data_IF_570435438736
#
_entry.id   IF_570435438736
#
_cell.length_a   1.000
_cell.length_b   1.000
_cell.length_c   1.000
_cell.angle_alpha   90.00
_cell.angle_beta   90.00
_cell.angle_gamma   90.00
#
_symmetry.space_group_name_H-M   'P 1'
#
loop_
_entity.id
_entity.type
_entity.pdbx_description
1 polymer ?
#
# COMPACT_ATOMS: atom_id res chain seq x y z
N UNK A 1 -3.05 -26.60 5.60
CA UNK A 1 -3.48 -25.46 5.28
C UNK A 1 -3.49 -24.69 4.41
N UNK A 2 -3.98 -24.43 3.41
CA UNK A 2 -4.35 -23.48 2.33
C UNK A 2 -3.25 -22.03 2.60
N UNK A 3 -3.48 -21.55 3.30
CA UNK A 3 -2.72 -20.35 4.05
C UNK A 3 -1.42 -20.28 4.43
N UNK A 4 -0.22 -20.44 3.58
CA UNK A 4 0.93 -20.11 3.60
C UNK A 4 1.73 -19.44 4.51
N UNK A 5 2.09 -19.27 5.71
CA UNK A 5 2.74 -18.28 6.28
C UNK A 5 4.30 -18.41 5.59
N UNK A 6 5.13 -17.10 5.10
CA UNK A 6 6.42 -16.49 3.94
C UNK A 6 7.21 -15.77 5.39
N UNK A 7 8.70 -15.97 5.47
CA UNK A 7 9.49 -15.52 6.17
C UNK A 7 9.71 -13.89 5.58
N UNK A 8 9.69 -13.05 5.92
CA UNK A 8 9.98 -11.62 5.64
C UNK A 8 11.15 -11.70 5.61
N UNK A 9 12.51 -12.13 5.16
CA UNK A 9 14.06 -12.15 5.06
C UNK A 9 14.55 -12.27 6.38
N UNK A 10 15.29 -10.74 6.57
CA UNK A 10 16.31 -10.82 8.13
C UNK A 10 15.28 -10.21 8.96
N UNK A 11 13.77 -9.95 8.98
CA UNK A 11 13.18 -9.38 9.70
C UNK A 11 12.56 -11.26 9.99
N UNK A 12 12.44 -11.37 11.04
CA UNK A 12 11.90 -12.74 11.70
C UNK A 12 10.45 -12.46 12.19
N UNK A 13 9.62 -12.02 10.73
CA UNK A 13 8.04 -11.42 10.58
C UNK A 13 7.52 -12.37 9.81
N UNK A 14 6.41 -12.75 10.05
CA UNK A 14 5.90 -13.69 9.37
C UNK A 14 3.95 -13.02 8.36
N UNK A 15 4.07 -13.39 7.64
CA UNK A 15 2.74 -13.05 6.41
C UNK A 15 1.72 -14.19 6.19
N UNK A 16 0.62 -13.93 6.22
CA UNK A 16 -0.40 -14.90 5.88
C UNK A 16 -0.90 -15.02 5.00
N UNK A 17 -0.56 -15.59 3.85
CA UNK A 17 -1.77 -15.17 2.63
C UNK A 17 -2.15 -16.78 1.71
N UNK A 18 -3.12 -16.25 1.17
CA UNK A 18 -4.01 -17.16 0.45
C UNK A 18 -2.94 -17.63 -1.21
N UNK A 19 -2.68 -18.41 -1.65
CA UNK A 19 -1.85 -18.58 -2.66
C UNK A 19 -2.88 -18.60 -4.06
N UNK A 20 -4.15 -18.67 -3.34
CA UNK A 20 -5.25 -18.31 -4.77
C UNK A 20 -5.54 -17.22 -4.93
N UNK A 21 -5.18 -16.39 -3.91
CA UNK A 21 -5.62 -14.96 -3.83
C UNK A 21 -4.17 -14.07 -4.31
N UNK A 22 -4.53 -12.90 -4.54
CA UNK A 22 -3.35 -11.88 -4.45
C UNK A 22 -2.71 -12.27 -3.20
N UNK A 23 -1.18 -12.63 -3.40
CA UNK A 23 0.14 -12.40 -2.78
C UNK A 23 0.68 -10.97 -2.96
N UNK A 24 1.14 -10.33 -2.25
CA UNK A 24 2.29 -10.04 -2.03
C UNK A 24 3.34 -9.49 -3.33
N UNK A 25 3.90 -9.06 -3.85
CA UNK A 25 5.17 -8.46 -4.57
C UNK A 25 6.13 -7.81 -4.24
N UNK A 26 7.45 -8.22 -5.15
CA UNK A 26 8.85 -7.52 -4.47
C UNK A 26 8.60 -5.50 -4.44
N UNK A 27 7.43 -5.10 -5.00
CA UNK A 27 7.16 -4.15 -4.90
C UNK A 27 6.90 -3.68 -3.79
N UNK A 28 5.69 -4.31 -3.12
CA UNK A 28 5.91 -3.74 -1.52
C UNK A 28 6.81 -3.82 -0.86
N UNK A 29 8.11 -4.66 -0.75
CA UNK A 29 9.24 -5.08 -0.16
C UNK A 29 9.85 -3.32 -0.38
N UNK A 30 10.22 -3.54 -1.96
CA UNK A 30 10.80 -2.19 -2.55
C UNK A 30 10.41 -1.05 -1.72
N UNK A 31 8.98 -0.78 -1.82
CA UNK A 31 8.07 0.91 -1.09
C UNK A 31 8.55 0.88 0.14
N UNK A 32 7.68 -0.11 0.66
CA UNK A 32 9.00 -0.45 2.12
C UNK A 32 10.42 0.20 2.50
N UNK A 33 11.38 -0.46 1.88
CA UNK A 33 12.22 0.08 1.84
C UNK A 33 13.10 1.33 1.30
N UNK A 34 11.79 2.08 0.55
CA UNK A 34 11.75 3.16 -0.15
C UNK A 34 11.50 4.85 1.00
N UNK A 35 10.25 3.98 1.41
CA UNK A 35 9.55 4.62 2.47
C UNK A 35 10.47 5.06 3.86
N UNK A 36 10.25 6.43 4.17
CA UNK A 36 10.99 7.03 5.80
C UNK A 36 9.56 7.31 6.41
N UNK A 37 10.11 6.83 7.71
CA UNK A 37 9.11 7.04 8.73
C UNK A 37 9.44 7.13 9.78
N UNK A 38 9.57 8.69 10.51
CA UNK A 38 10.50 8.70 11.53
C UNK A 38 9.79 8.58 12.99
N UNK A 39 11.26 8.84 14.11
CA UNK A 39 10.35 8.94 15.28
C UNK A 39 9.11 9.61 15.67
N UNK A 40 7.87 8.87 15.88
CA UNK A 40 6.70 9.33 16.30
C UNK A 40 5.84 9.71 15.66
N UNK A 41 6.23 9.53 14.28
CA UNK A 41 5.47 9.69 12.77
C UNK A 41 4.20 8.95 13.16
N UNK A 42 3.15 8.99 12.29
CA UNK A 42 2.06 7.89 12.40
C UNK A 42 2.27 7.96 10.72
N UNK A 43 2.13 6.42 10.09
CA UNK A 43 1.79 6.35 8.88
C UNK A 43 0.37 5.10 8.41
N UNK A 44 0.11 5.55 6.74
CA UNK A 44 -1.17 4.93 6.43
C UNK A 44 -0.79 4.20 5.26
N UNK A 45 -1.02 2.87 4.88
CA UNK A 45 -0.71 2.22 3.73
C UNK A 45 -3.01 2.53 3.30
N UNK A 46 -2.34 3.02 2.15
CA UNK A 46 -4.09 3.04 0.91
C UNK A 46 -3.50 1.66 0.09
N UNK A 47 -4.82 0.71 0.56
CA UNK A 47 -5.33 -0.47 -0.27
C UNK A 47 -3.75 -1.72 0.23
N UNK A 48 -3.93 -1.65 1.18
CA UNK A 48 -2.60 -2.63 2.38
C UNK A 48 -2.87 -4.05 2.16
N UNK A 49 -3.89 -4.79 1.59
CA UNK A 49 -3.78 -6.06 0.75
C UNK A 49 -3.73 -6.72 2.51
N UNK A 50 -2.95 -7.83 2.71
CA UNK A 50 -2.64 -8.47 3.39
C UNK A 50 -1.33 -7.61 4.34
N UNK A 51 -1.81 -6.82 4.49
CA UNK A 51 -1.13 -5.78 5.69
C UNK A 51 0.49 -5.72 5.03
N UNK A 52 1.10 -6.04 4.50
CA UNK A 52 2.55 -6.21 4.44
C UNK A 52 3.45 -5.08 4.37
N UNK A 53 2.74 -4.15 3.85
CA UNK A 53 3.73 -2.68 3.66
C UNK A 53 3.70 -1.90 5.21
N UNK A 54 2.70 -1.93 6.32
CA UNK A 54 2.43 -1.63 7.36
C UNK A 54 3.61 -2.47 8.62
N UNK A 55 3.35 -3.82 8.41
CA UNK A 55 4.01 -4.75 9.22
C UNK A 55 5.51 -4.21 8.88
N UNK A 56 6.06 -4.58 7.41
CA UNK A 56 7.64 -3.92 7.16
C UNK A 56 8.01 -2.92 7.78
N UNK A 57 7.06 -1.33 7.51
CA UNK A 57 7.45 -0.16 7.76
C UNK A 57 7.50 -0.30 9.51
N UNK A 58 6.90 -1.14 10.06
CA UNK A 58 6.64 -1.04 11.66
C UNK A 58 8.68 -1.93 12.30
N UNK A 59 8.98 -2.42 11.54
CA UNK A 59 9.95 -2.99 11.78
C UNK A 59 11.49 -2.50 11.07
N UNK A 60 11.45 -1.96 9.72
CA UNK A 60 12.27 -1.07 9.04
C UNK A 60 12.49 0.06 9.97
N UNK A 61 11.44 0.83 10.51
CA UNK A 61 11.46 2.31 11.07
C UNK A 61 11.16 2.46 12.38
N UNK A 62 11.25 3.32 12.93
CA UNK A 62 11.02 3.84 14.32
C UNK A 62 9.93 4.73 14.48
N UNK A 63 8.16 4.78 13.48
CA UNK A 63 7.53 5.46 12.99
C UNK A 63 6.66 4.72 15.24
N UNK A 64 5.63 5.53 15.33
CA UNK A 64 4.73 5.48 16.44
C UNK A 64 3.57 4.47 16.04
N UNK A 65 2.74 4.58 14.72
CA UNK A 65 1.35 3.38 14.39
C UNK A 65 1.72 3.35 13.19
N UNK A 66 1.38 2.64 12.93
CA UNK A 66 1.25 2.14 11.24
C UNK A 66 -0.16 2.00 10.79
N UNK A 67 -1.06 2.59 10.21
CA UNK A 67 -2.63 1.38 9.99
C UNK A 67 -2.43 1.36 8.58
N UNK A 68 -3.32 0.05 7.93
CA UNK A 68 -3.69 -0.07 6.78
C UNK A 68 -4.80 -0.02 6.50
N UNK A 69 -5.02 0.45 5.46
CA UNK A 69 -6.89 0.56 4.73
C UNK A 69 -7.21 -0.39 3.65
N UNK A 70 -7.53 -1.30 3.68
CA UNK A 70 -8.27 -2.65 3.17
C UNK A 70 -9.54 -2.81 2.44
N UNK A 71 -10.19 -2.61 1.43
CA UNK A 71 -11.96 -2.85 0.84
C UNK A 71 -11.86 -3.60 1.05
N UNK A 72 -11.73 -4.88 0.86
CA UNK A 72 -12.01 -6.28 0.23
C UNK A 72 -11.35 -6.89 2.43
N UNK A 73 -13.32 -7.64 3.05
CA UNK A 73 -12.94 -8.26 3.81
C UNK A 73 -11.71 -9.13 4.08
N UNK A 74 -11.59 -10.33 3.87
CA UNK A 74 -10.84 -11.48 3.26
C UNK A 74 -9.65 -10.83 3.52
N UNK A 75 -9.22 -10.16 2.70
CA UNK A 75 -7.42 -9.35 2.61
C UNK A 75 -7.00 -8.48 3.99
N UNK A 76 -8.57 -7.96 4.55
CA UNK A 76 -8.14 -7.27 5.73
C UNK A 76 -8.25 -8.17 7.01
N UNK A 77 -8.83 -9.19 6.98
CA UNK A 77 -8.72 -10.51 7.86
C UNK A 77 -7.51 -10.86 8.29
N UNK A 78 -6.90 -11.53 6.84
CA UNK A 78 -5.38 -12.09 6.45
C UNK A 78 -4.39 -11.04 7.28
N UNK A 79 -4.79 -9.91 6.98
CA UNK A 79 -3.78 -8.49 7.17
C UNK A 79 -3.46 -8.72 8.76
N UNK A 80 -4.89 -8.51 9.66
CA UNK A 80 -5.14 -8.26 10.58
C UNK A 80 -4.86 -9.58 11.91
N UNK A 81 -4.84 -10.87 11.45
CA UNK A 81 -4.28 -12.41 11.63
C UNK A 81 -2.48 -12.40 11.57
N UNK A 82 -2.05 -12.13 10.37
CA UNK A 82 -0.19 -11.65 10.22
C UNK A 82 0.13 -10.39 11.51
N UNK A 83 -0.94 -9.71 11.86
CA UNK A 83 -0.41 -8.48 12.69
C UNK A 83 -0.59 -9.25 14.15
N UNK A 84 -1.25 -10.01 14.45
CA UNK A 84 -1.53 -10.57 15.73
C UNK A 84 -0.13 -11.89 15.78
N UNK A 85 -0.15 -12.47 14.49
CA UNK A 85 0.76 -13.35 14.78
C UNK A 85 2.19 -12.83 14.74
N UNK A 86 2.37 -11.91 14.64
CA UNK A 86 3.52 -11.51 14.45
C UNK A 86 3.82 -10.35 16.22
N UNK A 87 2.77 -10.06 17.29
CA UNK A 87 2.79 -9.29 18.32
C UNK A 87 2.65 -8.48 18.19
N UNK A 88 1.99 -7.67 17.24
CA UNK A 88 2.26 -6.76 16.37
C UNK A 88 1.17 -4.96 16.75
N UNK A 89 -0.04 -5.57 17.43
CA UNK A 89 -1.18 -5.06 18.00
C UNK A 89 -1.45 -3.98 18.54
N UNK A 90 -0.30 -3.29 19.14
CA UNK A 90 -0.10 -2.15 19.55
C UNK A 90 0.35 -1.36 18.70
N UNK A 91 0.83 -1.75 17.69
CA UNK A 91 1.84 -0.77 16.84
C UNK A 91 1.21 -0.76 15.33
N UNK A 92 0.40 -1.79 15.07
CA UNK A 92 -0.20 -1.77 13.58
C UNK A 92 -1.74 -1.95 13.53
N UNK A 93 -2.14 -1.55 13.51
CA UNK A 93 -3.79 -1.51 13.08
C UNK A 93 -4.62 -1.65 11.19
N UNK A 94 -5.14 -2.42 11.19
CA UNK A 94 -5.94 -2.85 10.15
C UNK A 94 -7.39 -2.37 10.32
N UNK A 95 -7.71 -1.52 9.08
CA UNK A 95 -9.21 -1.20 9.05
C UNK A 95 -9.63 -1.76 7.79
N UNK A 96 -11.02 -2.09 7.63
CA UNK A 96 -11.89 -2.47 6.26
C UNK A 96 -12.34 -1.43 6.11
N UNK A 97 -12.26 -0.74 4.71
CA UNK A 97 -12.95 0.38 3.82
C UNK A 97 -12.17 1.19 2.93
N UNK A 98 -13.33 1.72 2.47
CA UNK A 98 -12.99 1.96 0.72
C UNK A 98 -11.81 3.41 0.82
N UNK A 99 -10.16 3.43 0.02
CA UNK A 99 -9.55 4.12 -0.36
C UNK A 99 -10.41 5.53 -0.38
N UNK A 100 -11.87 5.95 -1.29
CA UNK A 100 -12.25 6.69 -1.17
C UNK A 100 -12.89 7.87 0.03
N UNK A 101 -13.13 6.90 0.79
CA UNK A 101 -13.47 7.19 2.03
C UNK A 101 -12.36 7.55 2.78
N UNK A 102 -11.56 7.60 2.96
CA UNK A 102 -9.90 7.57 4.00
C UNK A 102 -10.14 9.00 4.16
N UNK A 103 -10.41 9.50 3.94
CA UNK A 103 -10.73 11.14 4.82
C UNK A 103 -11.71 11.10 6.07
N UNK A 104 -12.63 10.40 5.48
CA UNK A 104 -13.94 10.30 6.27
C UNK A 104 -13.57 9.18 7.46
N UNK A 105 -12.99 8.44 7.22
CA UNK A 105 -12.49 7.67 7.91
C UNK A 105 -11.83 7.84 8.99
N UNK A 106 -10.74 8.52 8.96
CA UNK A 106 -9.32 9.04 9.45
C UNK A 106 -9.63 10.44 9.81
N UNK A 107 -10.08 11.13 9.26
CA UNK A 107 -10.27 12.78 9.12
C UNK A 107 -8.83 13.58 8.24
N UNK A 108 -9.17 14.68 8.38
CA UNK A 108 -8.07 15.55 7.49
C UNK A 108 -6.72 15.19 8.26
N UNK A 109 -5.52 15.33 7.68
CA UNK A 109 -4.71 16.00 8.07
C UNK A 109 -3.95 14.80 9.09
N UNK A 110 -4.73 13.60 9.23
CA UNK A 110 -4.26 12.93 10.62
C UNK A 110 -2.84 12.02 10.28
N UNK A 111 -2.10 11.53 8.88
CA UNK A 111 -0.91 11.03 8.82
C UNK A 111 0.49 11.96 8.56
N UNK A 112 1.54 11.34 9.42
CA UNK A 112 2.58 12.33 8.65
C UNK A 112 3.52 11.69 7.52
N UNK A 113 2.94 10.07 7.29
CA UNK A 113 3.58 9.43 6.03
C UNK A 113 2.02 8.69 5.15
N UNK A 114 1.95 8.67 4.06
CA UNK A 114 1.16 7.70 3.44
C UNK A 114 1.77 6.70 2.13
N UNK A 115 1.41 5.58 2.34
CA UNK A 115 1.73 4.63 1.42
C UNK A 115 0.80 4.08 0.35
N UNK A 116 0.98 3.63 -0.69
CA UNK A 116 0.44 3.06 -1.70
C UNK A 116 1.16 1.81 -2.47
N UNK A 117 0.35 0.78 -2.23
CA UNK A 117 0.85 0.40 -3.66
C UNK A 117 -0.29 -0.01 -4.86
N UNK A 118 -0.77 0.70 -5.18
CA UNK A 118 -1.91 1.13 -6.10
C UNK A 118 -2.03 -0.26 -7.22
N UNK A 119 -3.19 -0.97 -7.94
CA UNK A 119 -3.52 -1.36 -8.82
C UNK A 119 -2.72 -0.70 -10.30
N UNK A 120 -1.96 -1.38 -10.80
CA UNK A 120 -0.89 -1.01 -12.15
C UNK A 120 -1.78 -0.59 -14.06
N UNK A 121 -2.64 -1.04 -13.83
CA UNK A 121 -3.60 -1.36 -15.02
C UNK A 121 -4.60 -0.10 -15.27
N UNK A 122 -5.29 0.44 -16.28
CA UNK A 122 -6.14 1.19 -16.78
C UNK A 122 -7.09 0.50 -17.33
N UNK A 123 -8.39 0.79 -16.54
CA UNK A 123 -9.70 0.12 -16.82
C UNK A 123 -10.18 0.23 -17.54
N UNK A 124 -10.34 1.22 -19.15
CA UNK A 124 -10.55 1.22 -19.87
C UNK A 124 -10.05 1.07 -21.94
N UNK A 125 -8.55 0.46 -21.87
CA UNK A 125 -7.68 0.25 -22.84
C UNK A 125 -6.97 -1.09 -23.01
N UNK A 126 -7.60 -1.95 -22.27
CA UNK A 126 -6.85 -3.34 -22.28
C UNK A 126 -7.32 -4.30 -22.99
N UNK A 127 -7.27 -5.38 -23.89
CA UNK A 127 -7.50 -6.55 -24.04
C UNK A 127 -7.80 -7.07 -22.86
N UNK A 128 -8.93 -7.83 -22.94
CA UNK A 128 -9.20 -8.39 -21.70
C UNK A 128 -8.24 -9.89 -21.51
N UNK A 129 -6.82 -9.88 -21.01
CA UNK A 129 -6.61 -11.29 -21.11
C UNK A 129 -7.33 -12.07 -20.32
N UNK A 130 -7.83 -13.23 -21.01
CA UNK A 130 -8.48 -14.19 -19.89
C UNK A 130 -8.03 -15.10 -19.34
N UNK A 131 -6.55 -14.66 -18.76
CA UNK A 131 -6.18 -16.02 -17.76
C UNK A 131 -5.36 -14.80 -16.86
N UNK A 132 -5.98 -13.23 -16.35
CA UNK A 132 -5.61 -12.83 -15.56
C UNK A 132 -6.67 -13.21 -14.31
N UNK A 133 -5.73 -13.49 -13.12
CA UNK A 133 -6.88 -14.01 -11.85
C UNK A 133 -8.19 -12.64 -11.54
N UNK A 134 -9.10 -13.01 -11.55
CA UNK A 134 -10.12 -12.43 -11.57
C UNK A 134 -10.25 -11.85 -10.00
N UNK A 135 -9.09 -11.90 -9.22
CA UNK A 135 -8.83 -10.81 -7.69
C UNK A 135 -8.10 -9.60 -8.33
N UNK A 136 -7.43 -9.62 -9.74
CA UNK A 136 -6.33 -8.36 -9.88
C UNK A 136 -7.84 -7.54 -10.79
N UNK A 137 -8.49 -8.35 -11.49
CA UNK A 137 -9.88 -7.34 -12.35
C UNK A 137 -10.53 -6.31 -11.53
N UNK A 138 -10.94 -7.31 -10.03
CA UNK A 138 -11.74 -6.51 -9.07
C UNK A 138 -11.22 -5.44 -8.93
N UNK A 139 -9.70 -4.99 -7.67
CA UNK A 139 -8.96 -4.57 -7.94
C UNK A 139 -9.09 -3.23 -8.56
N UNK A 140 -8.91 -3.14 -10.47
CA UNK A 140 -9.28 -2.37 -10.83
C UNK A 140 -9.89 -1.41 -11.62
N UNK A 141 -11.65 -1.86 -10.89
CA UNK A 141 -12.62 -1.41 -11.21
C UNK A 141 -12.78 -0.54 -9.66
N UNK A 142 -12.52 -1.23 -8.30
CA UNK A 142 -12.46 -0.26 -7.21
C UNK A 142 -12.42 1.54 -6.78
N UNK A 143 -11.09 1.11 -7.66
CA UNK A 143 -10.20 2.62 -6.79
C UNK A 143 -9.13 2.72 -8.48
N UNK A 144 -9.04 4.24 -8.62
CA UNK A 144 -7.81 4.48 -9.64
C UNK A 144 -6.92 5.32 -9.32
N UNK A 145 -5.91 5.68 -10.03
CA UNK A 145 -5.04 6.42 -9.47
C UNK A 145 -5.04 8.31 -9.03
N UNK A 146 -6.43 8.51 -9.39
CA UNK A 146 -6.58 9.96 -8.86
C UNK A 146 -7.03 9.59 -7.55
N UNK A 147 -8.31 8.88 -7.75
CA UNK A 147 -8.96 8.04 -6.32
C UNK A 147 -7.68 8.68 -5.12
N UNK A 148 -6.58 7.44 -5.26
CA UNK A 148 -5.39 7.17 -4.35
C UNK A 148 -4.95 8.43 -3.97
N UNK A 149 -4.20 9.59 -4.79
CA UNK A 149 -3.41 10.66 -4.48
C UNK A 149 -4.71 11.65 -4.01
N UNK A 150 -5.61 12.07 -4.65
CA UNK A 150 -6.44 12.80 -3.99
C UNK A 150 -6.68 12.34 -2.32
N UNK A 151 -7.04 10.96 -2.10
CA UNK A 151 -7.16 10.66 -0.43
C UNK A 151 -5.70 10.92 -0.13
N UNK A 152 -4.60 10.43 -0.50
CA UNK A 152 -3.21 10.43 0.24
C UNK A 152 -2.79 12.19 0.51
N UNK A 153 -3.59 13.01 -0.01
CA UNK A 153 -3.63 14.58 -0.48
C UNK A 153 -4.01 15.05 0.87
N UNK A 154 -5.28 14.78 1.28
CA UNK A 154 -6.39 14.96 2.18
C UNK A 154 -5.73 14.17 3.63
N UNK A 155 -5.74 12.74 3.61
CA UNK A 155 -5.27 12.57 5.34
C UNK A 155 -3.70 12.98 5.58
N UNK A 156 -2.90 13.52 4.41
CA UNK A 156 -1.84 13.72 4.71
C UNK A 156 -1.45 15.31 5.92
N UNK A 157 -0.52 15.26 6.96
CA UNK A 157 -0.46 16.40 7.53
C UNK A 157 0.36 17.49 6.70
N UNK A 158 0.59 19.00 7.13
CA UNK A 158 1.04 19.61 6.20
C UNK A 158 2.66 18.86 6.45
N UNK A 159 2.92 19.09 5.45
CA UNK A 159 4.71 18.74 4.97
C UNK A 159 5.19 17.19 5.36
N UNK A 160 3.26 16.35 5.03
CA UNK A 160 3.98 14.78 5.25
C UNK A 160 3.87 14.27 3.78
N UNK A 161 4.72 12.87 4.02
CA UNK A 161 5.46 12.48 2.69
C UNK A 161 4.43 11.19 2.02
N UNK A 162 4.03 11.31 0.75
CA UNK A 162 3.34 10.82 0.17
C UNK A 162 4.54 9.63 -0.73
N UNK A 163 4.45 8.12 -0.48
CA UNK A 163 5.28 6.96 -1.28
C UNK A 163 4.55 6.27 -2.43
N UNK A 164 4.76 5.81 -3.01
CA UNK A 164 3.78 5.18 -4.16
C UNK A 164 4.76 4.22 -4.93
N UNK A 165 4.67 3.02 -5.12
CA UNK A 165 4.95 2.13 -5.71
C UNK A 165 3.96 2.36 -7.34
N UNK A 166 4.76 2.76 -8.48
CA UNK A 166 3.64 2.00 -9.85
C UNK A 166 4.62 1.41 -11.30
N UNK A 167 3.98 1.44 -12.14
CA UNK A 167 5.09 1.17 -13.59
C UNK A 167 5.02 2.24 -13.96
N UNK A 168 6.12 2.60 -14.82
CA UNK A 168 6.97 3.66 -15.48
C UNK A 168 6.54 4.06 -16.92
N UNK A 169 5.14 3.12 -17.64
CA UNK A 169 4.64 3.75 -18.49
C UNK A 169 3.36 4.76 -18.57
N UNK A 170 3.33 4.51 -17.18
CA UNK A 170 1.83 5.71 -16.46
C UNK A 170 3.06 6.86 -15.99
N UNK A 171 3.79 7.34 -15.89
CA UNK A 171 4.92 8.37 -15.33
C UNK A 171 4.22 9.86 -15.39
N UNK A 172 3.61 9.87 -16.79
CA UNK A 172 3.75 11.66 -17.32
C UNK A 172 1.68 11.66 -16.45
N UNK A 173 1.15 10.50 -16.77
CA UNK A 173 -0.14 10.31 -15.98
C UNK A 173 0.35 10.81 -14.00
N UNK A 174 1.00 9.96 -13.66
CA UNK A 174 1.39 10.30 -12.98
C UNK A 174 2.01 11.51 -12.20
N UNK A 175 2.27 12.07 -12.59
CA UNK A 175 3.16 13.48 -12.10
C UNK A 175 2.20 14.60 -12.27
N UNK A 176 0.97 14.20 -13.38
CA UNK A 176 0.20 15.45 -13.26
C UNK A 176 -0.83 14.91 -12.30
N UNK A 177 -0.98 14.16 -12.19
CA UNK A 177 -1.79 13.28 -10.79
C UNK A 177 -1.87 14.41 -9.61
N UNK A 178 -0.38 14.07 -9.52
CA UNK A 178 0.24 14.20 -7.88
C UNK A 178 0.45 15.70 -8.02
N UNK A 179 0.49 16.50 -9.42
CA UNK A 179 0.39 17.99 -9.06
C UNK A 179 -0.66 18.50 -8.69
N UNK A 180 -1.80 17.78 -9.80
CA UNK A 180 -3.57 18.53 -9.38
C UNK A 180 -3.13 18.54 -8.01
N UNK A 181 -3.23 17.40 -6.98
CA UNK A 181 -3.47 17.49 -5.56
C UNK A 181 -2.70 18.42 -4.58
N UNK A 182 -2.25 18.67 -5.25
CA UNK A 182 -0.45 19.63 -4.57
C UNK A 182 0.14 18.85 -3.89
N UNK A 183 0.61 17.68 -4.19
CA UNK A 183 2.28 16.50 -4.02
C UNK A 183 2.94 16.82 -4.64
N UNK A 184 3.81 17.48 -3.97
CA UNK A 184 4.96 17.76 -5.22
C UNK A 184 6.17 16.68 -5.37
N UNK A 185 6.53 16.22 -6.34
CA UNK A 185 7.24 14.66 -6.88
C UNK A 185 8.73 15.21 -6.32
N UNK A 186 9.32 14.96 -5.39
CA UNK A 186 10.47 15.14 -4.60
C UNK A 186 11.90 14.23 -4.91
N UNK A 187 11.62 12.73 -5.23
CA UNK A 187 12.43 11.38 -5.32
C UNK A 187 11.35 10.89 -6.39
N UNK A 188 12.41 10.40 -7.38
CA UNK A 188 11.65 9.05 -7.95
C UNK A 188 13.51 7.87 -8.15
N UNK A 189 12.74 6.83 -8.42
CA UNK A 189 13.93 5.87 -8.05
C UNK A 189 13.29 4.69 -9.20
N UNK A 190 13.88 4.37 -10.31
CA UNK A 190 13.96 3.23 -11.11
C UNK A 190 14.35 1.93 -10.68
N UNK A 191 13.37 1.19 -10.86
CA UNK A 191 14.23 -0.43 -10.20
C UNK A 191 13.74 -1.54 -11.63
N UNK A 192 14.76 -2.08 -11.52
CA UNK A 192 15.12 -2.92 -13.37
C UNK A 192 14.91 -4.61 -12.33
N UNK A 193 14.71 -5.43 -13.45
CA UNK A 193 15.02 -6.42 -12.56
C UNK A 193 16.17 -6.98 -13.01
N UNK A 194 16.83 -6.84 -13.82
CA UNK A 194 17.85 -7.38 -14.16
C UNK A 194 18.49 -6.17 -14.42
N UNK A 195 20.48 -6.48 -14.07
CA UNK A 195 21.46 -5.83 -14.70
C UNK A 195 22.24 -6.46 -15.81
N UNK A 196 22.25 -5.59 -16.88
CA UNK A 196 22.84 -6.16 -18.25
C UNK A 196 23.95 -5.62 -18.49
#
# INVERSE_FOLDING_TARGET
DPEMSRGLGDVYKRQIQDPDKFCFGMDAVLLSGFAKVKKGETALDLGTGTGIIPILLKTKTNGKHFTGLEIQKECADMAGRSVRYNHLEDDVEIVQGDIKEAADIFGAASFDVVTSNPPYMIGQHGLRNPDMPKAIARHEVLCNLEDVVSQASKVLKERGRFYMVHRPFRLAEIMNVLTKYRLEPKRMQLVYPYID
#
